data_IF_728411905211
#
_entry.id   IF_728411905211
#
_cell.length_a   1.000
_cell.length_b   1.000
_cell.length_c   1.000
_cell.angle_alpha   90.00
_cell.angle_beta   90.00
_cell.angle_gamma   90.00
#
_symmetry.space_group_name_H-M   'P 1'
#
loop_
_entity.id
_entity.type
_entity.pdbx_description
1 polymer ?
#
# COMPACT_ATOMS: atom_id res chain seq x y z
N UNK A 1 -12.82 1.91 -19.16
CA UNK A 1 -11.87 2.24 -17.92
C UNK A 1 -11.35 1.65 -16.84
N UNK A 2 -10.77 1.98 -16.26
CA UNK A 2 -9.43 1.29 -15.45
C UNK A 2 -9.67 1.22 -13.77
N UNK A 3 -10.38 0.28 -13.26
CA UNK A 3 -10.89 0.25 -11.74
C UNK A 3 -9.49 -0.27 -10.70
N UNK A 4 -9.40 0.15 -10.22
CA UNK A 4 -8.27 -0.40 -8.65
C UNK A 4 -8.53 -1.82 -8.49
N UNK A 5 -8.15 -2.83 -7.90
CA UNK A 5 -8.39 -4.15 -7.22
C UNK A 5 -9.10 -3.89 -5.91
N UNK A 6 -9.89 -4.68 -5.44
CA UNK A 6 -10.77 -4.52 -3.99
C UNK A 6 -11.12 -5.98 -3.91
N UNK A 7 -10.71 -5.91 -2.26
CA UNK A 7 -11.27 -7.33 -1.12
C UNK A 7 -12.94 -7.44 -1.88
N UNK A 8 -12.78 -8.82 -1.89
CA UNK A 8 -14.17 -9.20 -2.64
C UNK A 8 -15.22 -9.44 -1.22
N UNK A 9 -14.89 -8.94 0.32
CA UNK A 9 -15.51 -9.43 1.45
C UNK A 9 -15.90 -7.68 1.79
N UNK A 10 -15.04 -7.26 2.04
CA UNK A 10 -15.24 -5.54 2.26
C UNK A 10 -15.51 -4.52 0.92
N UNK A 11 -14.95 -4.77 0.16
CA UNK A 11 -15.00 -3.96 -1.04
C UNK A 11 -14.31 -3.24 -0.94
N UNK A 12 -13.16 -2.89 0.30
CA UNK A 12 -12.31 -2.02 0.22
C UNK A 12 -10.75 -1.84 -0.84
N UNK A 13 -10.51 -1.02 -1.76
CA UNK A 13 -9.23 -1.11 -2.05
C UNK A 13 -7.76 -1.74 -1.36
N UNK A 14 -7.38 -2.89 -2.29
CA UNK A 14 -5.97 -3.38 -1.72
C UNK A 14 -5.20 -3.51 -2.73
N UNK A 15 -3.95 -3.55 -2.23
CA UNK A 15 -2.89 -3.90 -3.39
C UNK A 15 -2.44 -5.57 -3.14
N UNK A 16 -2.68 -6.62 -4.22
CA UNK A 16 -2.38 -7.74 -3.85
C UNK A 16 -0.80 -7.95 -4.11
N UNK A 17 -0.58 -9.06 -3.24
CA UNK A 17 0.79 -9.23 -2.62
C UNK A 17 1.44 -9.96 -3.99
N UNK A 18 0.93 -10.84 -4.84
CA UNK A 18 1.62 -11.05 -6.40
C UNK A 18 2.08 -9.75 -6.91
N UNK A 19 1.35 -8.19 -7.18
CA UNK A 19 1.57 -7.32 -7.64
C UNK A 19 2.86 -6.86 -6.95
N UNK A 20 2.96 -6.79 -5.78
CA UNK A 20 4.29 -6.27 -4.71
C UNK A 20 5.39 -7.26 -4.96
N UNK A 21 5.09 -8.47 -5.08
CA UNK A 21 5.92 -9.37 -5.54
C UNK A 21 6.67 -9.43 -7.12
N UNK A 22 5.76 -8.93 -7.64
CA UNK A 22 6.41 -8.98 -8.93
C UNK A 22 7.29 -7.78 -9.39
N UNK A 23 6.77 -6.60 -8.86
CA UNK A 23 7.60 -5.59 -8.88
C UNK A 23 9.18 -5.42 -8.18
N UNK A 24 8.50 -6.13 -6.81
CA UNK A 24 10.19 -6.11 -5.84
C UNK A 24 10.95 -7.77 -6.78
N UNK A 25 10.44 -8.57 -7.24
CA UNK A 25 11.21 -9.28 -8.30
C UNK A 25 12.04 -8.41 -9.43
N UNK A 26 11.71 -7.59 -9.81
CA UNK A 26 12.33 -7.60 -10.75
C UNK A 26 13.46 -6.21 -10.48
N UNK A 27 12.98 -4.96 -9.51
CA UNK A 27 13.61 -4.10 -8.15
C UNK A 27 14.83 -5.17 -7.82
N UNK A 28 14.72 -6.04 -7.26
CA UNK A 28 15.54 -7.79 -7.09
C UNK A 28 16.58 -7.81 -7.80
N UNK A 29 16.01 -7.79 -9.10
CA UNK A 29 17.29 -8.66 -10.02
C UNK A 29 18.22 -7.32 -11.11
N UNK A 30 17.81 -6.24 -10.90
CA UNK A 30 18.37 -5.18 -11.25
C UNK A 30 19.57 -4.85 -9.99
N UNK A 31 19.32 -4.85 -8.86
CA UNK A 31 20.05 -4.72 -7.64
C UNK A 31 20.99 -5.84 -7.30
N UNK A 32 20.59 -6.94 -7.73
CA UNK A 32 22.15 -7.90 -7.96
C UNK A 32 22.54 -7.83 -9.39
N UNK A 33 22.34 -6.81 -10.56
CA UNK A 33 22.90 -6.38 -11.43
C UNK A 33 24.17 -5.47 -11.22
N UNK A 34 23.43 -4.44 -10.68
CA UNK A 34 24.34 -3.68 -9.51
C UNK A 34 25.80 -3.70 -8.75
N UNK A 35 25.36 -4.89 -7.90
CA UNK A 35 26.22 -5.92 -6.89
C UNK A 35 27.51 -6.95 -7.98
N UNK A 36 27.07 -6.78 -9.35
CA UNK A 36 28.14 -7.54 -10.08
C UNK A 36 27.44 -9.18 -9.81
N UNK A 37 26.07 -9.65 -9.22
CA UNK A 37 26.17 -10.96 -8.80
C UNK A 37 24.91 -11.66 -9.76
N UNK A 38 24.73 -11.23 -10.76
CA UNK A 38 23.44 -11.38 -11.53
C UNK A 38 23.45 -12.76 -12.24
N UNK A 39 24.91 -13.35 -12.66
CA UNK A 39 25.35 -14.67 -13.28
C UNK A 39 25.55 -15.39 -13.19
N UNK A 40 26.26 -15.65 -11.53
CA UNK A 40 27.42 -16.70 -11.35
C UNK A 40 27.20 -17.96 -10.66
N UNK A 41 25.59 -18.07 -10.82
CA UNK A 41 25.26 -19.27 -10.48
C UNK A 41 24.46 -19.97 -11.46
N UNK A 42 23.96 -21.78 -11.11
CA UNK A 42 22.85 -22.26 -12.54
C UNK A 42 21.43 -21.86 -12.25
N UNK A 43 21.31 -20.79 -11.31
CA UNK A 43 20.09 -20.44 -11.11
C UNK A 43 20.27 -19.08 -10.19
N UNK A 44 19.48 -18.34 -10.50
CA UNK A 44 19.57 -16.33 -10.22
C UNK A 44 19.30 -16.34 -8.76
N UNK A 45 19.83 -16.02 -7.74
CA UNK A 45 19.49 -15.34 -6.31
C UNK A 45 17.86 -14.83 -6.36
N UNK A 46 17.13 -14.18 -7.65
CA UNK A 46 16.42 -13.82 -7.64
C UNK A 46 15.02 -14.96 -7.69
N UNK A 47 15.32 -16.18 -8.67
CA UNK A 47 14.41 -17.25 -8.93
C UNK A 47 14.31 -18.09 -7.73
N UNK A 48 15.62 -18.09 -6.63
CA UNK A 48 15.39 -18.58 -5.37
C UNK A 48 14.37 -17.77 -4.56
N UNK A 49 14.98 -16.84 -4.85
CA UNK A 49 14.03 -15.98 -3.36
C UNK A 49 12.22 -15.81 -4.31
N UNK A 50 12.22 -15.46 -4.94
CA UNK A 50 10.56 -14.95 -5.59
C UNK A 50 10.24 -16.44 -6.63
N UNK A 51 10.52 -17.70 -6.56
CA UNK A 51 10.39 -18.78 -7.29
C UNK A 51 10.12 -18.27 -8.91
N UNK A 52 9.75 -19.65 -9.05
CA UNK A 52 9.64 -19.73 -10.60
C UNK A 52 9.03 -20.70 -11.10
N UNK A 53 7.85 -20.71 -11.93
CA UNK A 53 7.48 -21.68 -12.68
C UNK A 53 7.86 -22.52 -13.95
N UNK A 54 7.41 -23.96 -14.41
CA UNK A 54 7.88 -24.82 -15.43
C UNK A 54 7.65 -23.65 -16.68
N UNK A 55 8.76 -24.07 -17.48
CA UNK A 55 8.41 -23.37 -19.20
C UNK A 55 9.23 -24.81 -20.05
N UNK A 56 8.74 -24.35 -21.52
CA UNK A 56 9.26 -24.86 -22.58
C UNK A 56 10.99 -25.76 -22.44
N UNK A 57 11.64 -24.54 -21.60
CA UNK A 57 13.05 -24.60 -21.51
C UNK A 57 13.42 -25.60 -20.08
N UNK A 58 12.38 -25.38 -18.94
CA UNK A 58 12.78 -25.63 -17.32
C UNK A 58 11.48 -26.70 -17.13
N UNK A 59 11.55 -27.96 -17.07
CA UNK A 59 10.33 -28.47 -16.54
C UNK A 59 10.32 -28.88 -14.99
N UNK A 60 11.03 -28.18 -14.30
CA UNK A 60 11.26 -27.96 -12.83
C UNK A 60 10.39 -26.28 -12.29
N UNK A 61 9.67 -26.38 -11.54
CA UNK A 61 9.22 -25.43 -10.97
C UNK A 61 9.92 -25.03 -9.43
N UNK A 62 9.86 -23.95 -9.01
CA UNK A 62 10.06 -23.99 -7.48
C UNK A 62 9.60 -22.79 -6.58
N UNK A 63 9.17 -22.72 -6.07
CA UNK A 63 8.58 -22.03 -4.77
C UNK A 63 9.55 -21.08 -4.14
N UNK A 64 9.56 -19.74 -3.64
CA UNK A 64 10.67 -18.64 -3.56
C UNK A 64 10.46 -18.88 -1.95
N UNK A 65 11.47 -18.54 -1.34
CA UNK A 65 11.73 -18.20 -0.09
C UNK A 65 10.51 -17.07 0.74
N UNK A 66 10.15 -16.18 0.02
CA UNK A 66 9.61 -14.84 0.54
C UNK A 66 8.06 -15.38 -0.41
N UNK A 67 6.98 -14.80 1.09
CA UNK A 67 5.76 -14.95 0.90
C UNK A 67 5.26 -13.42 0.74
N UNK A 68 4.73 -12.75 0.21
CA UNK A 68 3.83 -11.89 -0.14
C UNK A 68 2.33 -11.82 0.27
N UNK A 69 1.58 -10.44 1.28
CA UNK A 69 0.57 -11.28 1.51
C UNK A 69 -0.18 -9.83 0.81
N UNK A 70 -1.82 -9.69 0.53
CA UNK A 70 -2.48 -8.25 0.20
C UNK A 70 -1.86 -7.29 1.00
N UNK A 71 -1.75 -6.59 0.32
CA UNK A 71 -1.51 -4.82 0.88
C UNK A 71 -3.02 -3.99 1.69
N UNK A 72 -3.32 -4.03 2.84
CA UNK A 72 -4.30 -3.04 3.58
C UNK A 72 -4.30 -2.01 3.74
N UNK A 73 -5.58 -1.31 3.26
CA UNK A 73 -6.08 0.50 3.95
C UNK A 73 -5.74 0.74 5.26
N UNK A 74 -4.74 0.91 6.24
CA UNK A 74 -4.33 1.14 7.53
C UNK A 74 -5.34 2.42 8.18
N UNK A 75 -4.31 3.26 6.89
CA UNK A 75 -5.59 5.05 6.88
C UNK A 75 -5.40 6.15 6.19
N UNK A 76 -6.65 6.22 5.63
CA UNK A 76 -6.86 6.78 4.46
C UNK A 76 -7.50 8.01 4.43
N UNK A 77 -6.40 9.11 4.00
CA UNK A 77 -6.76 10.48 4.12
C UNK A 77 -8.04 10.80 3.58
N UNK A 78 -8.47 11.65 4.20
CA UNK A 78 -10.01 12.23 3.67
C UNK A 78 -9.82 13.75 3.95
N UNK A 79 -9.95 14.62 2.97
CA UNK A 79 -10.35 16.41 3.18
C UNK A 79 -11.57 16.32 4.39
N UNK A 80 -11.27 17.62 4.69
CA UNK A 80 -11.95 18.22 5.88
C UNK A 80 -11.87 19.20 6.44
N UNK A 81 -12.34 20.14 6.94
CA UNK A 81 -12.81 21.55 7.51
C UNK A 81 -11.43 21.58 8.52
N UNK A 82 -10.65 20.61 9.42
CA UNK A 82 -9.79 20.46 9.88
C UNK A 82 -8.51 20.32 9.28
N UNK A 83 -8.50 20.53 7.67
CA UNK A 83 -7.44 19.99 7.10
C UNK A 83 -7.33 18.44 6.48
N UNK A 84 -6.41 18.06 6.05
CA UNK A 84 -6.56 16.41 6.08
C UNK A 84 -6.15 15.68 7.13
N UNK A 85 -7.35 14.50 7.42
CA UNK A 85 -7.26 13.60 8.66
C UNK A 85 -7.31 12.51 7.89
N UNK A 86 -6.55 11.20 8.18
CA UNK A 86 -6.29 9.63 8.08
C UNK A 86 -7.52 9.02 8.67
N UNK A 87 -8.20 8.54 8.02
CA UNK A 87 -9.34 8.08 8.32
C UNK A 87 -8.90 6.37 9.07
N UNK A 88 -9.47 5.61 9.70
CA UNK A 88 -9.47 4.28 10.20
C UNK A 88 -10.26 3.52 11.04
N UNK A 89 -10.63 2.11 11.10
CA UNK A 89 -11.44 1.55 11.91
C UNK A 89 -11.02 0.94 13.09
N UNK A 90 -11.85 0.29 14.16
CA UNK A 90 -11.41 -0.42 14.91
C UNK A 90 -10.63 -2.26 14.49
N UNK A 91 -11.71 -2.61 13.37
CA UNK A 91 -11.35 -3.81 12.56
C UNK A 91 -9.77 -3.60 12.17
N UNK A 92 -9.37 -2.53 11.79
CA UNK A 92 -8.40 -2.65 10.78
C UNK A 92 -7.11 -2.10 11.59
N UNK A 93 -6.97 -1.63 12.76
CA UNK A 93 -6.15 -0.97 13.72
C UNK A 93 -5.94 -2.49 14.50
N UNK A 94 -7.09 -3.34 14.84
CA UNK A 94 -6.84 -4.68 15.74
C UNK A 94 -6.44 -5.61 14.88
N UNK A 95 -6.72 -5.76 12.96
CA UNK A 95 -5.60 -6.57 12.23
C UNK A 95 -4.14 -6.39 11.94
N UNK A 96 -4.11 -4.63 12.51
CA UNK A 96 -2.31 -4.54 12.82
C UNK A 96 -1.90 -4.58 14.26
N UNK A 97 -2.32 -5.07 14.50
CA UNK A 97 -1.62 -5.45 16.49
C UNK A 97 -2.07 -4.22 17.28
N UNK A 98 -3.08 -3.26 17.02
CA UNK A 98 -3.36 -2.05 17.61
C UNK A 98 -4.71 -1.73 18.06
N UNK A 99 -4.75 -2.29 19.76
CA UNK A 99 -5.75 -2.22 20.19
C UNK A 99 -6.13 -0.98 20.72
N UNK A 100 -7.52 -0.76 20.68
CA UNK A 100 -8.39 0.73 20.37
C UNK A 100 -9.24 0.32 21.96
N UNK A 101 -8.38 1.08 23.31
CA UNK A 101 -8.96 1.50 24.47
C UNK A 101 -10.34 1.63 24.52
N UNK A 102 -11.01 2.48 23.66
CA UNK A 102 -12.00 2.99 23.59
C UNK A 102 -13.09 2.37 22.40
N UNK A 103 -14.39 2.23 23.02
CA UNK A 103 -15.57 1.89 21.81
C UNK A 103 -15.64 3.10 21.16
N UNK A 104 -15.93 3.14 19.75
CA UNK A 104 -16.05 3.99 18.79
C UNK A 104 -18.22 3.64 18.82
N UNK A 105 -18.59 4.89 18.96
CA UNK A 105 -20.54 5.00 18.99
C UNK A 105 -20.65 4.78 17.36
N UNK A 106 -21.85 4.46 17.33
CA UNK A 106 -22.05 3.99 16.05
C UNK A 106 -22.43 4.80 14.89
N UNK A 107 -22.37 6.54 15.27
CA UNK A 107 -22.59 7.46 14.54
C UNK A 107 -21.65 8.90 14.83
N UNK A 108 -20.38 8.10 15.05
CA UNK A 108 -19.47 9.18 15.79
C UNK A 108 -17.83 8.64 15.29
N UNK A 109 -16.96 9.81 15.54
CA UNK A 109 -15.80 10.00 15.37
C UNK A 109 -15.30 10.06 16.64
N UNK A 110 -14.06 8.89 16.74
CA UNK A 110 -13.00 9.23 17.74
C UNK A 110 -11.93 10.08 17.25
N UNK A 111 -11.39 11.06 17.38
CA UNK A 111 -10.14 11.78 16.78
C UNK A 111 -9.05 11.79 17.99
N UNK A 112 -8.15 12.19 17.27
CA UNK A 112 -6.59 12.40 18.26
C UNK A 112 -6.10 13.34 18.12
N UNK A 113 -6.92 14.47 17.71
CA UNK A 113 -6.37 15.58 17.21
C UNK A 113 -6.90 16.80 18.29
N UNK A 114 -7.11 18.10 18.58
CA UNK A 114 -7.92 19.00 18.72
C UNK A 114 -8.71 19.81 17.90
N UNK A 115 -9.37 19.79 18.22
CA UNK A 115 -11.49 20.05 17.06
C UNK A 115 -12.05 21.22 17.98
N UNK A 116 -12.32 22.39 17.34
CA UNK A 116 -12.86 23.41 17.92
C UNK A 116 -14.26 23.04 18.08
N UNK A 117 -14.96 22.21 17.09
CA UNK A 117 -15.99 22.71 16.64
C UNK A 117 -16.84 20.38 17.06
N UNK A 118 -18.04 20.80 17.18
CA UNK A 118 -18.21 19.19 18.01
C UNK A 118 -18.28 18.00 16.73
N UNK A 119 -18.15 18.27 15.74
CA UNK A 119 -18.53 17.78 13.65
C UNK A 119 -17.13 17.78 13.15
N UNK A 120 -17.24 16.66 13.13
CA UNK A 120 -16.31 16.61 11.83
C UNK A 120 -17.07 15.87 10.26
N UNK A 121 -16.42 16.75 9.24
CA UNK A 121 -16.92 16.54 7.73
C UNK A 121 -15.91 15.69 7.32
N UNK A 122 -16.06 14.35 6.78
CA UNK A 122 -15.46 12.93 5.99
C UNK A 122 -15.88 13.11 4.38
N UNK A 123 -15.51 14.20 3.95
CA UNK A 123 -16.20 14.48 2.32
C UNK A 123 -17.55 15.13 2.46
N UNK A 124 -18.56 14.13 2.04
CA UNK A 124 -19.76 14.83 2.01
C UNK A 124 -21.06 14.35 3.48
N UNK A 125 -19.97 13.68 4.29
CA UNK A 125 -20.13 13.17 5.64
C UNK A 125 -19.92 14.27 6.85
N UNK A 126 -20.75 14.40 7.73
CA UNK A 126 -21.04 15.19 8.78
C UNK A 126 -21.42 14.66 10.09
N UNK A 127 -20.28 14.41 10.76
CA UNK A 127 -20.68 13.73 12.18
C UNK A 127 -20.22 14.04 13.43
N UNK A 128 -20.38 14.02 14.91
CA UNK A 128 -19.97 14.56 15.70
C UNK A 128 -18.64 13.57 15.84
N UNK A 129 -17.64 14.12 16.20
CA UNK A 129 -16.56 13.74 16.53
C UNK A 129 -15.70 14.15 18.19
N UNK A 130 -15.53 13.34 18.96
CA UNK A 130 -15.47 12.79 20.56
C UNK A 130 -13.50 12.58 20.39
N UNK A 131 -13.25 13.59 20.95
CA UNK A 131 -11.48 13.11 21.30
C UNK A 131 -11.20 11.82 22.22
N UNK A 132 -9.96 11.33 21.54
CA UNK A 132 -9.25 10.15 22.62
C UNK A 132 -8.82 10.54 23.90
N UNK A 133 -8.62 9.79 24.49
CA UNK A 133 -8.08 9.95 25.92
C UNK A 133 -6.71 9.25 25.69
N UNK A 134 -5.76 10.08 24.66
CA UNK A 134 -4.58 9.02 24.21
C UNK A 134 -4.53 9.59 22.62
N UNK A 135 -3.05 9.33 22.26
CA UNK A 135 -2.57 9.18 21.12
C UNK A 135 -2.91 8.02 20.18
N UNK A 136 -3.25 7.68 18.68
CA UNK A 136 -3.45 6.54 17.84
C UNK A 136 -1.99 5.97 17.81
N UNK A 137 -1.91 4.62 18.54
CA UNK A 137 -0.40 4.04 19.25
C UNK A 137 -0.05 3.54 17.51
N UNK A 138 -0.10 4.43 16.03
CA UNK A 138 0.73 4.00 15.23
C UNK A 138 1.85 4.10 15.25
N UNK A 139 3.14 3.00 14.89
CA UNK A 139 4.54 3.43 15.45
C UNK A 139 5.10 4.56 13.73
N UNK A 140 4.65 5.26 13.62
CA UNK A 140 5.17 5.79 12.44
C UNK A 140 6.96 6.46 12.50
N UNK A 141 7.44 6.61 11.94
CA UNK A 141 8.94 7.54 11.43
C UNK A 141 8.60 9.09 11.80
N UNK A 142 9.55 10.11 12.02
CA UNK A 142 8.75 11.42 12.10
C UNK A 142 9.22 11.78 11.09
N UNK A 143 9.22 11.25 9.66
CA UNK A 143 9.16 11.82 8.19
C UNK A 143 7.44 11.76 8.31
N UNK A 144 7.11 10.20 8.49
CA UNK A 144 5.88 10.15 8.29
C UNK A 144 4.53 11.11 8.90
N UNK A 145 5.29 11.23 10.22
CA UNK A 145 4.42 12.20 11.47
C UNK A 145 4.38 13.54 11.13
N UNK A 146 5.21 13.83 10.41
CA UNK A 146 5.34 15.08 9.71
C UNK A 146 4.01 15.75 8.60
N UNK A 147 3.68 14.44 8.41
CA UNK A 147 2.82 13.97 7.14
C UNK A 147 1.58 14.04 7.38
N UNK A 148 1.41 12.67 8.03
CA UNK A 148 0.42 11.91 8.68
C UNK A 148 0.14 12.71 10.52
N UNK A 149 -0.91 13.49 10.56
CA UNK A 149 -0.68 14.11 11.90
C UNK A 149 -2.05 14.19 12.88
N UNK A 150 -2.99 13.80 11.86
CA UNK A 150 -4.40 13.96 12.43
C UNK A 150 -4.92 12.42 12.20
N UNK A 151 -5.79 11.62 13.12
CA UNK A 151 -6.39 10.97 12.85
C UNK A 151 -8.05 10.60 13.28
N UNK A 152 -8.89 10.00 12.56
CA UNK A 152 -10.12 9.85 13.24
C UNK A 152 -10.42 8.39 12.96
N UNK A 153 -10.74 7.73 13.71
CA UNK A 153 -11.37 6.43 13.88
C UNK A 153 -13.24 5.79 13.68
N UNK A 154 -13.28 5.88 12.49
CA UNK A 154 -14.91 6.01 11.93
C UNK A 154 -14.85 4.12 12.72
N UNK A 155 -16.60 4.44 12.59
CA UNK A 155 -17.20 2.74 13.21
C UNK A 155 -16.83 1.90 11.66
N UNK A 156 -16.73 0.69 12.19
CA UNK A 156 -15.85 -0.60 10.70
C UNK A 156 -17.23 -0.46 9.62
N UNK A 157 -18.70 -0.32 9.78
CA UNK A 157 -19.30 -0.34 9.00
C UNK A 157 -19.31 0.97 7.92
N UNK A 158 -19.19 2.00 8.21
CA UNK A 158 -18.73 3.16 7.65
C UNK A 158 -17.62 3.70 7.11
N UNK A 159 -16.71 2.77 7.32
CA UNK A 159 -15.30 2.89 7.24
C UNK A 159 -15.19 2.87 5.45
N UNK A 160 -15.68 1.40 5.19
CA UNK A 160 -15.44 1.41 3.60
C UNK A 160 -16.24 2.59 2.82
N UNK A 161 -16.95 3.20 3.09
CA UNK A 161 -18.01 3.72 2.37
C UNK A 161 -16.92 5.25 2.65
N UNK A 162 -16.74 5.62 3.51
CA UNK A 162 -15.55 7.30 3.84
C UNK A 162 -14.31 6.88 2.01
N UNK A 163 -14.00 5.34 2.60
CA UNK A 163 -13.00 5.10 1.34
C UNK A 163 -13.22 5.16 0.00
N UNK A 164 -14.34 4.47 -0.47
CA UNK A 164 -14.98 4.38 -1.66
C UNK A 164 -15.44 5.98 -1.79
N UNK A 165 -16.07 6.68 -1.66
CA UNK A 165 -16.56 7.97 -1.27
C UNK A 165 -15.56 8.80 -1.63
N UNK A 166 -14.24 8.73 -1.04
CA UNK A 166 -12.45 9.39 -0.91
C UNK A 166 -11.72 8.79 -2.16
N UNK A 167 -12.15 8.31 -2.77
CA UNK A 167 -10.82 7.47 -3.89
C UNK A 167 -11.29 8.88 -4.94
N UNK A 168 -9.71 8.96 -5.86
CA UNK A 168 -9.39 9.46 -6.86
C UNK A 168 -10.05 8.89 -8.36
N UNK A 169 -10.62 10.14 -9.18
CA UNK A 169 -11.40 9.19 -10.15
C UNK A 169 -11.07 10.51 -11.04
N UNK A 170 -9.84 10.27 -11.75
CA UNK A 170 -9.59 11.05 -13.18
C UNK A 170 -9.92 10.47 -14.38
N UNK A 171 -10.36 10.96 -15.34
CA UNK A 171 -11.21 11.33 -17.06
C UNK A 171 -9.90 11.72 -17.56
N UNK A 172 -8.94 10.96 -18.53
CA UNK A 172 -7.90 11.35 -19.59
C UNK A 172 -8.50 10.90 -20.93
N UNK A 173 -7.80 11.48 -21.93
CA UNK A 173 -7.76 11.33 -23.33
C UNK A 173 -6.65 11.44 -24.33
N UNK A 174 -6.65 10.74 -24.97
CA UNK A 174 -5.91 11.27 -26.17
C UNK A 174 -5.95 11.82 -27.11
N UNK A 175 -5.27 13.27 -27.31
CA UNK A 175 -5.19 13.94 -28.52
C UNK A 175 -4.46 13.35 -29.89
N UNK A 176 -5.29 13.67 -30.92
CA UNK A 176 -4.71 13.14 -32.27
C UNK A 176 -3.74 14.48 -32.65
N UNK A 177 -2.55 14.46 -32.44
CA UNK A 177 -1.20 15.17 -32.82
C UNK A 177 -1.30 16.04 -34.43
N UNK A 178 -1.74 15.49 -35.35
CA UNK A 178 -2.63 16.07 -36.31
C UNK A 178 -3.10 17.37 -35.93
N UNK A 179 -4.19 17.17 -35.66
CA UNK A 179 -5.76 17.93 -35.97
C UNK A 179 -5.84 18.48 -34.31
N UNK A 180 -5.16 17.82 -32.94
CA UNK A 180 -5.85 18.43 -31.96
C UNK A 180 -6.16 18.39 -31.10
N UNK A 181 -7.22 17.82 -32.14
CA UNK A 181 -8.38 17.33 -31.26
C UNK A 181 -8.43 15.57 -30.83
N UNK A 182 -9.51 15.32 -29.33
CA UNK A 182 -9.94 14.34 -29.00
C UNK A 182 -9.52 12.75 -29.87
N UNK A 183 -8.70 11.86 -30.19
CA UNK A 183 -8.67 10.96 -30.75
C UNK A 183 -10.07 10.26 -30.22
N UNK A 184 -10.83 9.40 -31.81
CA UNK A 184 -12.07 8.94 -31.24
C UNK A 184 -11.90 7.81 -30.45
N UNK A 185 -12.95 7.15 -29.14
CA UNK A 185 -12.74 6.66 -28.55
C UNK A 185 -11.96 6.58 -27.52
N UNK A 186 -11.25 7.68 -27.91
CA UNK A 186 -9.76 7.63 -26.55
C UNK A 186 -10.14 8.20 -25.02
N UNK A 187 -11.54 7.79 -24.85
CA UNK A 187 -11.36 8.58 -23.46
C UNK A 187 -11.64 7.81 -22.66
N UNK A 188 -10.80 7.52 -21.28
CA UNK A 188 -11.36 6.93 -20.33
C UNK A 188 -11.11 7.29 -19.05
N UNK A 189 -11.97 6.77 -18.22
CA UNK A 189 -11.71 6.77 -16.56
C UNK A 189 -10.84 6.12 -15.76
N UNK A 190 -10.00 6.31 -14.89
CA UNK A 190 -9.18 5.56 -13.99
C UNK A 190 -9.61 6.18 -12.59
N UNK A 191 -9.57 5.18 -11.62
CA UNK A 191 -9.45 5.03 -10.22
C UNK A 191 -8.00 4.87 -9.52
N UNK A 192 -7.78 6.01 -8.67
CA UNK A 192 -6.33 5.83 -8.14
C UNK A 192 -6.75 5.75 -6.51
N UNK A 193 -6.31 5.06 -5.52
CA UNK A 193 -5.74 5.52 -3.95
C UNK A 193 -4.61 6.47 -4.29
N UNK A 194 -5.65 7.91 -3.10
CA UNK A 194 -4.87 8.87 -2.91
C UNK A 194 -3.10 8.46 -2.50
N UNK A 195 -2.68 9.68 -2.91
CA UNK A 195 -1.09 9.89 -2.17
C UNK A 195 -1.26 10.13 -0.67
N UNK A 196 -0.52 9.76 0.18
CA UNK A 196 -0.08 9.18 1.64
C UNK A 196 -1.41 8.57 2.22
N UNK A 197 -1.78 7.73 1.85
CA UNK A 197 -2.61 6.46 1.91
C UNK A 197 -1.88 5.37 2.31
N UNK A 198 -1.87 5.28 4.48
CA UNK A 198 -1.10 4.13 4.34
C UNK A 198 -1.75 2.53 4.36
N UNK A 199 -0.70 2.10 3.74
CA UNK A 199 -1.07 0.83 3.50
C UNK A 199 -0.36 0.16 4.67
N UNK A 200 -0.81 -1.05 4.77
CA UNK A 200 -0.49 -2.40 5.73
C UNK A 200 0.21 -3.61 4.85
N UNK A 201 1.06 -3.99 4.71
CA UNK A 201 1.66 -5.72 4.37
C UNK A 201 2.13 -6.38 5.04
N UNK A 202 2.35 -7.28 4.96
CA UNK A 202 3.10 -8.63 5.85
C UNK A 202 3.94 -8.83 4.60
N UNK A 203 5.43 -9.66 4.91
CA UNK A 203 6.27 -10.23 3.62
C UNK A 203 7.16 -11.10 4.85
N UNK A 204 6.96 -12.37 4.72
CA UNK A 204 7.30 -13.44 5.42
C UNK A 204 8.33 -14.08 4.61
N UNK A 205 9.69 -14.22 5.18
CA UNK A 205 10.77 -15.26 4.98
C UNK A 205 10.65 -16.51 5.42
N UNK A 206 10.69 -17.88 4.37
CA UNK A 206 11.05 -18.95 4.86
C UNK A 206 12.02 -19.53 5.04
N UNK A 207 12.89 -19.01 6.60
CA UNK A 207 14.36 -18.95 6.83
C UNK A 207 14.76 -20.32 6.69
N UNK A 208 14.34 -21.25 7.03
CA UNK A 208 14.46 -23.08 6.81
C UNK A 208 14.88 -23.15 5.84
N UNK A 209 14.54 -22.72 4.46
CA UNK A 209 14.68 -22.98 3.03
C UNK A 209 16.20 -22.30 2.55
N UNK A 210 16.52 -21.09 3.24
CA UNK A 210 17.53 -20.58 2.88
C UNK A 210 19.20 -21.43 2.44
N UNK A 211 19.25 -21.15 1.37
CA UNK A 211 20.73 -22.07 1.08
C UNK A 211 22.07 -21.18 2.34
N UNK A 212 22.84 -21.96 2.52
CA UNK A 212 23.93 -21.90 3.62
C UNK A 212 25.04 -20.64 2.52
N UNK A 213 24.54 -20.76 1.44
CA UNK A 213 25.57 -19.60 0.34
C UNK A 213 24.64 -18.55 0.61
N UNK A 214 23.63 -18.42 0.92
CA UNK A 214 22.19 -17.28 0.87
C UNK A 214 21.66 -17.54 1.86
N UNK A 215 22.02 -17.21 2.97
CA UNK A 215 21.36 -17.15 4.35
C UNK A 215 20.32 -15.80 4.59
N UNK A 216 19.47 -15.71 5.53
CA UNK A 216 18.47 -15.13 5.63
C UNK A 216 18.72 -13.29 5.35
N UNK A 217 19.90 -13.00 6.24
CA UNK A 217 20.33 -11.79 6.41
C UNK A 217 21.13 -11.17 4.65
N UNK A 218 21.06 -11.76 3.81
CA UNK A 218 21.47 -11.29 2.48
C UNK A 218 20.07 -11.33 1.54
N UNK A 219 18.82 -12.39 1.83
CA UNK A 219 17.40 -12.42 1.53
C UNK A 219 17.16 -10.87 1.59
N UNK A 220 17.02 -10.96 3.31
CA UNK A 220 16.55 -9.27 3.75
C UNK A 220 17.03 -7.92 3.30
N UNK A 221 18.44 -8.67 2.98
CA UNK A 221 19.01 -7.12 2.68
C UNK A 221 18.94 -6.44 1.31
N UNK A 222 18.72 -7.63 0.20
CA UNK A 222 18.61 -7.98 -1.19
C UNK A 222 16.79 -7.26 -1.26
N UNK A 223 16.07 -7.59 -0.80
CA UNK A 223 15.02 -7.10 -0.19
C UNK A 223 14.87 -6.00 0.12
N UNK A 224 15.06 -5.16 1.02
CA UNK A 224 15.30 -3.89 1.66
C UNK A 224 15.77 -2.78 0.99
N UNK A 225 16.56 -3.41 -0.02
CA UNK A 225 17.31 -2.59 -0.94
C UNK A 225 16.21 -2.12 -2.41
N UNK A 226 15.82 -3.63 -2.96
CA UNK A 226 14.59 -3.57 -4.12
C UNK A 226 13.32 -2.68 -3.23
N UNK A 227 12.64 -2.66 -2.19
CA UNK A 227 12.01 -1.83 -1.44
C UNK A 227 12.21 -0.44 -2.17
N UNK A 228 13.67 -0.12 -1.49
CA UNK A 228 14.15 1.18 -2.23
C UNK A 228 13.43 1.84 -3.41
N UNK A 229 13.65 0.91 -4.45
CA UNK A 229 12.96 1.27 -6.09
C UNK A 229 11.75 1.49 -6.02
N UNK A 230 10.67 1.23 -4.56
CA UNK A 230 9.32 1.46 -5.16
C UNK A 230 8.99 3.37 -4.95
N UNK A 231 10.05 4.02 -3.90
CA UNK A 231 9.72 5.39 -4.08
C UNK A 231 10.03 5.89 -4.85
N UNK A 232 11.09 5.42 -6.08
CA UNK A 232 11.53 6.34 -6.88
C UNK A 232 10.53 5.69 -8.62
N UNK A 233 10.06 4.67 -8.81
CA UNK A 233 9.81 3.48 -10.02
C UNK A 233 8.53 3.62 -9.54
N UNK A 234 7.77 3.45 -8.23
CA UNK A 234 6.67 2.79 -8.06
C UNK A 234 6.08 1.18 -8.63
N UNK A 235 5.01 0.76 -8.24
CA UNK A 235 4.27 0.14 -8.76
C UNK A 235 3.15 -0.08 -9.74
N UNK A 236 2.34 -1.29 -10.12
CA UNK A 236 1.19 -1.37 -10.85
C UNK A 236 0.94 -0.78 -12.03
N UNK A 237 0.07 0.17 -12.64
CA UNK A 237 -0.09 0.80 -13.55
C UNK A 237 0.30 2.36 -13.92
N UNK A 238 0.95 2.77 -14.53
CA UNK A 238 1.04 4.35 -15.28
C UNK A 238 1.71 4.91 -14.23
N UNK A 239 2.98 4.04 -13.99
CA UNK A 239 4.36 4.85 -13.54
C UNK A 239 4.86 5.62 -14.10
N UNK A 240 5.13 5.76 -15.54
CA UNK A 240 5.58 6.74 -16.06
C UNK A 240 4.55 7.89 -16.06
N UNK A 241 3.57 8.16 -15.31
CA UNK A 241 2.60 9.62 -15.21
C UNK A 241 2.69 9.64 -14.41
N UNK A 242 3.51 9.09 -12.87
CA UNK A 242 3.95 9.42 -11.36
C UNK A 242 2.76 8.55 -10.41
N UNK A 243 2.30 7.37 -11.21
CA UNK A 243 1.38 6.87 -9.96
C UNK A 243 2.36 5.60 -9.40
N UNK A 244 1.63 5.15 -8.46
CA UNK A 244 2.27 4.03 -7.63
C UNK A 244 3.50 4.07 -6.63
N UNK A 245 3.96 5.18 -6.49
CA UNK A 245 4.94 5.12 -5.91
C UNK A 245 4.86 4.67 -4.39
N UNK A 246 5.34 3.91 -3.59
CA UNK A 246 5.70 3.60 -2.10
C UNK A 246 6.73 3.94 -1.13
N UNK A 247 6.78 3.95 -0.19
CA UNK A 247 7.95 4.25 0.78
C UNK A 247 6.93 3.07 1.49
N UNK A 248 8.25 2.21 2.02
CA UNK A 248 7.97 1.46 2.65
C UNK A 248 8.33 1.76 4.73
N UNK A 249 7.83 1.59 5.27
CA UNK A 249 8.19 2.15 6.58
C UNK A 249 8.09 0.97 7.68
N UNK A 250 9.13 0.00 7.67
CA UNK A 250 9.28 -1.08 9.11
C UNK A 250 8.49 -0.74 10.06
N UNK A 251 7.55 -1.65 10.37
CA UNK A 251 6.69 -1.60 11.43
C UNK A 251 7.86 -2.49 12.72
N UNK A 252 8.66 -1.82 14.04
CA UNK A 252 9.62 -2.04 14.60
C UNK A 252 8.35 -3.65 14.95
N UNK A 253 8.99 -4.57 15.08
CA UNK A 253 8.30 -5.46 15.87
C UNK A 253 9.51 -5.56 17.58
N UNK A 254 8.21 -4.91 18.27
CA UNK A 254 8.75 -4.80 19.49
C UNK A 254 9.56 -5.67 20.25
#
# INVERSE_FOLDING_TARGET
DNTIVRDAGTGMPKVPGSSLAGAARCYAGWVLEEMGQAQTEKRSPVEMIFGYAADENNKESRIGLLRFYDGHILAFPVRTMAGPVWVTCPSVLAMNGVELAEKTGNKELLIDFDLEAENLNLGWLYLPARRLQGELGLNLDEKTKGVVSRFAVAPDWLFTEIVNSNLEVRTSVCIDPETGAAKDRALFTYEAIPAATLLAFDIELDEHRCPESWPAENVLGLLKKALGYFETLGMGGMTTRGFGRLRFIPLEEE
#
